data_IF_032994767408
#
_entry.id   IF_032994767408
#
_cell.length_a   1.000
_cell.length_b   1.000
_cell.length_c   1.000
_cell.angle_alpha   90.00
_cell.angle_beta   90.00
_cell.angle_gamma   90.00
#
_symmetry.space_group_name_H-M   'P 1'
#
loop_
_entity.id
_entity.type
_entity.pdbx_description
1 polymer ?
#
# COMPACT_ATOMS: atom_id res chain seq x y z
N UNK A 1 -4.13 -15.93 27.07
CA UNK A 1 -2.95 -16.03 26.41
C UNK A 1 -1.96 -15.46 27.03
N UNK A 2 -0.94 -15.82 27.49
CA UNK A 2 0.71 -15.29 28.13
C UNK A 2 1.67 -14.93 26.63
N UNK A 3 1.16 -13.92 26.62
CA UNK A 3 2.58 -13.25 25.78
C UNK A 3 3.66 -12.83 26.59
N UNK A 4 4.76 -13.85 25.50
CA UNK A 4 6.12 -13.00 25.87
C UNK A 4 6.64 -12.00 25.37
N UNK A 5 6.41 -10.34 26.25
CA UNK A 5 7.24 -9.29 25.47
C UNK A 5 8.38 -9.43 24.74
N UNK A 6 9.76 -9.99 24.85
CA UNK A 6 10.50 -10.30 24.16
C UNK A 6 10.59 -11.76 23.17
N UNK A 7 9.75 -12.21 23.05
CA UNK A 7 10.15 -12.92 22.02
C UNK A 7 8.34 -12.83 21.03
N UNK A 8 7.76 -11.37 21.34
CA UNK A 8 7.01 -10.59 20.49
C UNK A 8 7.61 -10.08 19.84
N UNK A 9 8.36 -8.99 20.53
CA UNK A 9 9.61 -7.61 19.91
C UNK A 9 10.29 -8.67 18.98
N UNK A 10 10.58 -9.86 18.98
CA UNK A 10 11.55 -10.36 18.21
C UNK A 10 10.67 -10.89 17.00
N UNK A 11 9.31 -11.59 16.59
CA UNK A 11 8.42 -11.68 16.07
C UNK A 11 8.39 -10.60 15.16
N UNK A 12 8.04 -9.36 15.62
CA UNK A 12 7.46 -8.40 14.95
C UNK A 12 8.91 -7.67 14.71
N UNK A 13 10.38 -7.38 14.87
CA UNK A 13 11.64 -6.87 14.19
C UNK A 13 11.47 -8.21 13.14
N UNK A 14 11.54 -9.37 12.97
CA UNK A 14 11.35 -10.32 11.79
C UNK A 14 10.26 -10.18 10.75
N UNK A 15 9.21 -9.53 10.70
CA UNK A 15 8.56 -9.09 10.20
C UNK A 15 8.83 -7.73 9.67
N UNK A 16 9.31 -7.00 10.33
CA UNK A 16 9.91 -5.70 9.78
C UNK A 16 10.70 -5.97 9.00
N UNK A 17 12.17 -7.00 8.97
CA UNK A 17 13.13 -7.45 8.61
C UNK A 17 12.86 -7.49 6.83
N UNK A 18 11.40 -8.73 7.14
CA UNK A 18 10.87 -9.14 5.89
C UNK A 18 10.84 -7.99 4.87
N UNK A 19 9.50 -7.11 5.71
CA UNK A 19 8.95 -5.96 4.68
C UNK A 19 10.06 -5.13 4.00
N UNK A 20 10.86 -5.10 4.91
CA UNK A 20 12.49 -4.40 4.28
C UNK A 20 12.86 -4.80 2.83
N UNK A 21 13.28 -6.22 2.77
CA UNK A 21 13.59 -7.15 1.73
C UNK A 21 12.52 -7.03 0.59
N UNK A 22 11.17 -7.06 0.87
CA UNK A 22 10.35 -6.96 0.05
C UNK A 22 10.20 -5.23 -0.98
N UNK A 23 10.47 -4.34 0.20
CA UNK A 23 10.40 -3.29 -0.32
C UNK A 23 12.18 -2.58 -1.04
N UNK A 24 13.09 -3.51 -0.89
CA UNK A 24 14.46 -3.64 -1.44
C UNK A 24 14.56 -4.16 -2.86
N UNK A 25 13.69 -5.06 -2.70
CA UNK A 25 13.74 -6.40 -4.04
C UNK A 25 12.50 -5.72 -4.90
N UNK A 26 12.01 -4.77 -4.75
CA UNK A 26 10.86 -4.13 -5.37
C UNK A 26 11.69 -3.02 -6.30
N UNK A 27 12.23 -2.45 -5.38
CA UNK A 27 12.98 -1.00 -6.19
C UNK A 27 13.86 -1.46 -6.99
N UNK A 28 14.53 -2.68 -6.89
CA UNK A 28 15.74 -2.88 -7.28
C UNK A 28 15.56 -3.52 -8.80
N UNK A 29 14.23 -3.57 -8.73
CA UNK A 29 13.48 -4.48 -10.50
C UNK A 29 14.23 -5.66 -10.74
N UNK A 30 14.36 -6.71 -9.88
CA UNK A 30 15.69 -7.53 -10.48
C UNK A 30 14.39 -8.45 -10.76
N UNK A 31 14.68 -8.76 -12.50
CA UNK A 31 14.12 -9.27 -13.62
C UNK A 31 13.84 -10.69 -13.44
N UNK A 32 14.68 -11.33 -13.11
CA UNK A 32 14.46 -12.64 -12.52
C UNK A 32 14.81 -13.06 -11.06
N UNK A 33 13.79 -13.31 -9.66
CA UNK A 33 14.61 -13.69 -9.00
C UNK A 33 14.00 -15.31 -9.28
N UNK A 34 15.44 -15.87 -8.78
CA UNK A 34 15.56 -17.65 -9.43
C UNK A 34 16.14 -18.17 -7.67
N UNK A 35 15.80 -19.17 -7.57
CA UNK A 35 16.69 -19.78 -6.27
C UNK A 35 18.02 -20.21 -6.75
N UNK A 36 18.42 -20.12 -7.77
CA UNK A 36 19.74 -20.31 -8.44
C UNK A 36 20.71 -18.75 -7.85
N UNK A 37 19.83 -17.79 -7.91
CA UNK A 37 20.76 -16.35 -8.41
C UNK A 37 20.69 -16.09 -5.90
N UNK A 38 20.21 -16.71 -5.21
CA UNK A 38 19.60 -16.34 -4.19
C UNK A 38 21.36 -15.72 -3.12
N UNK A 39 22.53 -15.99 -3.51
CA UNK A 39 23.88 -15.67 -2.93
C UNK A 39 23.90 -13.93 -3.34
N UNK A 40 23.53 -13.95 -5.01
CA UNK A 40 23.37 -12.67 -5.79
C UNK A 40 22.86 -11.23 -4.90
N UNK A 41 21.62 -12.49 -4.80
CA UNK A 41 20.17 -12.10 -4.19
C UNK A 41 20.41 -11.05 -2.70
N UNK A 42 20.82 -12.29 -1.92
CA UNK A 42 21.46 -11.56 -0.61
C UNK A 42 22.80 -10.92 -0.05
N UNK A 43 23.77 -10.89 -1.52
CA UNK A 43 24.65 -9.83 -1.03
C UNK A 43 24.35 -8.33 -1.51
N UNK A 44 23.07 -8.20 -2.68
CA UNK A 44 22.66 -7.17 -2.88
C UNK A 44 21.99 -6.64 -1.91
N UNK A 45 21.08 -7.05 -1.64
CA UNK A 45 20.06 -7.05 0.16
C UNK A 45 21.22 -6.78 1.30
N UNK A 46 22.09 -6.96 1.41
CA UNK A 46 23.09 -6.80 2.36
C UNK A 46 23.87 -5.77 2.23
N UNK A 47 24.10 -5.62 1.00
CA UNK A 47 24.85 -3.97 0.56
C UNK A 47 23.89 -2.83 0.89
N UNK A 48 22.71 -2.94 0.98
CA UNK A 48 21.67 -1.90 1.17
C UNK A 48 21.37 -1.54 2.20
N UNK A 49 21.90 -0.17 3.28
CA UNK A 49 21.82 -0.24 4.04
C UNK A 49 20.39 0.61 4.33
N UNK A 50 19.77 -0.25 5.92
CA UNK A 50 18.40 -0.48 5.76
C UNK A 50 18.45 0.98 7.58
N UNK A 51 17.55 1.32 7.21
CA UNK A 51 17.04 2.45 8.36
C UNK A 51 15.40 2.17 8.54
N UNK A 52 14.93 2.12 9.76
CA UNK A 52 13.55 2.09 10.61
C UNK A 52 13.39 3.57 10.83
N UNK A 53 12.89 4.16 10.12
CA UNK A 53 11.65 5.78 10.07
C UNK A 53 10.75 5.12 10.56
N UNK A 54 9.99 6.76 10.78
CA UNK A 54 8.40 6.60 11.24
C UNK A 54 7.60 6.29 10.09
N UNK A 55 7.51 6.25 8.73
CA UNK A 55 6.90 5.43 7.58
C UNK A 55 6.81 4.10 8.37
N UNK A 56 7.34 3.27 9.12
CA UNK A 56 7.13 1.62 9.64
C UNK A 56 6.27 1.97 10.80
N UNK A 57 5.76 3.33 11.33
CA UNK A 57 5.26 2.97 12.89
C UNK A 57 3.81 2.53 13.11
N UNK A 58 3.03 3.12 11.62
CA UNK A 58 1.55 2.54 11.03
C UNK A 58 1.69 0.96 10.79
N UNK A 59 2.76 0.30 10.60
CA UNK A 59 3.16 -1.11 9.98
C UNK A 59 3.18 -1.69 11.36
N UNK A 60 3.69 -1.14 12.07
CA UNK A 60 4.00 -1.71 13.45
C UNK A 60 3.15 -1.99 14.34
N UNK A 61 2.18 -1.11 14.28
CA UNK A 61 1.26 -0.92 15.11
C UNK A 61 -0.22 -2.10 14.50
N UNK A 62 -0.05 -2.47 13.24
CA UNK A 62 -0.63 -2.96 12.42
C UNK A 62 -0.43 -4.51 12.86
N UNK A 63 0.82 -4.96 13.21
CA UNK A 63 1.12 -5.86 14.04
C UNK A 63 0.85 -6.57 15.11
N UNK A 64 0.04 -5.50 15.86
CA UNK A 64 -0.49 -6.12 16.98
C UNK A 64 -1.59 -6.42 16.78
N UNK A 65 -1.94 -7.27 17.95
CA UNK A 65 -3.68 -8.23 17.52
C UNK A 65 -4.51 -7.32 18.24
N UNK A 66 -5.97 -7.49 17.19
CA UNK A 66 -6.77 -6.70 17.99
C UNK A 66 -7.94 -7.26 19.09
N UNK A 67 -8.29 -6.31 19.79
CA UNK A 67 -9.33 -6.71 20.34
C UNK A 67 -8.96 -7.21 21.90
N UNK A 68 -9.49 -8.35 22.60
CA UNK A 68 -8.68 -9.26 23.50
C UNK A 68 -7.22 -9.59 23.97
N UNK A 69 -7.04 -9.87 22.60
CA UNK A 69 -5.19 -10.41 22.55
C UNK A 69 -4.32 -8.91 22.27
N UNK A 70 -5.01 -8.19 21.61
CA UNK A 70 -4.24 -6.76 21.70
C UNK A 70 -4.53 -6.14 23.26
N UNK A 71 -5.62 -6.10 23.82
CA UNK A 71 -5.52 -5.78 25.17
C UNK A 71 -4.10 -6.40 25.97
N UNK A 72 -4.08 -7.86 26.17
CA UNK A 72 -3.76 -8.58 26.91
C UNK A 72 -1.84 -8.06 26.01
N UNK A 73 -1.64 -8.09 25.39
CA UNK A 73 -0.24 -7.70 24.40
C UNK A 73 0.38 -6.33 25.16
N UNK A 74 -0.62 -5.91 25.22
CA UNK A 74 -0.21 -4.11 25.45
C UNK A 74 -0.35 -4.08 27.27
N UNK A 75 -0.59 -5.13 27.92
CA UNK A 75 -0.63 -5.11 29.42
C UNK A 75 0.75 -5.78 29.42
N UNK A 76 1.40 -6.44 28.70
CA UNK A 76 2.88 -7.29 28.57
C UNK A 76 3.64 -5.89 28.14
N UNK A 77 3.34 -5.02 27.75
CA UNK A 77 4.02 -4.00 27.33
C UNK A 77 4.10 -3.06 28.41
N UNK A 78 3.30 -3.15 29.10
CA UNK A 78 2.73 -2.57 30.61
C UNK A 78 3.44 -3.02 31.59
N UNK A 79 3.69 -4.13 31.83
CA UNK A 79 4.13 -5.16 32.47
C UNK A 79 5.87 -4.56 32.48
N UNK A 80 6.30 -5.18 31.07
CA UNK A 80 8.22 -4.98 30.92
C UNK A 80 8.50 -3.60 31.40
N UNK A 81 6.97 -2.51 31.11
CA UNK A 81 7.93 -1.09 31.48
C UNK A 81 7.89 -0.95 33.24
N UNK A 82 7.06 -1.31 33.88
CA UNK A 82 6.99 -1.40 35.13
C UNK A 82 5.44 -0.14 35.34
N UNK A 83 4.52 -0.16 34.07
CA UNK A 83 3.74 0.54 34.11
C UNK A 83 2.04 -0.16 34.82
N UNK A 84 0.94 1.35 35.46
CA UNK A 84 0.20 0.59 35.18
C UNK A 84 -1.18 0.33 34.14
N UNK A 85 -1.89 -0.86 34.13
CA UNK A 85 -3.10 -1.24 32.93
C UNK A 85 -3.86 -0.78 33.63
N UNK A 86 -5.28 -0.59 32.89
CA UNK A 86 -6.25 -0.87 33.28
C UNK A 86 -7.21 -2.08 33.24
N UNK A 87 -7.78 -2.65 34.09
CA UNK A 87 -8.27 -4.17 34.78
C UNK A 87 -9.55 -4.34 33.48
N UNK A 88 -9.49 -4.49 32.18
CA UNK A 88 -10.86 -5.03 31.74
C UNK A 88 -11.32 -6.60 32.08
N UNK A 89 -10.33 -7.07 31.92
CA UNK A 89 -10.54 -8.71 32.38
C UNK A 89 -10.27 -9.16 33.75
N UNK A 90 -11.45 -10.34 34.01
CA UNK A 90 -10.68 -11.36 35.15
C UNK A 90 -9.80 -11.79 34.90
N UNK A 91 -9.29 -12.86 35.70
CA UNK A 91 -8.30 -13.87 35.86
C UNK A 91 -8.28 -14.70 34.73
N UNK A 92 -9.60 -15.31 34.38
CA UNK A 92 -9.88 -16.44 33.29
C UNK A 92 -9.83 -15.37 32.10
N UNK A 93 -9.86 -14.51 32.00
CA UNK A 93 -10.00 -13.55 30.96
C UNK A 93 -11.42 -13.18 30.51
N UNK A 94 -12.33 -13.14 31.10
CA UNK A 94 -13.72 -12.73 30.70
C UNK A 94 -14.11 -11.15 31.11
N UNK A 95 -14.74 -10.44 29.90
CA UNK A 95 -15.04 -9.23 30.35
C UNK A 95 -15.26 -9.12 31.63
N UNK A 96 -14.29 -7.98 32.80
CA UNK A 96 -15.40 -7.39 33.78
C UNK A 96 -16.82 -6.36 33.67
N UNK A 97 -18.16 -7.13 34.06
CA UNK A 97 -19.36 -6.38 34.48
C UNK A 97 -19.08 -4.69 34.54
N UNK A 98 -18.59 -4.16 35.83
CA UNK A 98 -18.33 -2.65 35.63
C UNK A 98 -16.85 -2.83 35.48
N UNK A 99 -16.48 -2.35 34.53
CA UNK A 99 -14.65 -1.83 34.21
C UNK A 99 -15.08 -0.28 34.46
N UNK A 100 -14.17 -0.40 35.87
CA UNK A 100 -13.72 0.81 35.79
C UNK A 100 -12.51 2.09 35.09
N UNK A 101 -13.34 2.43 33.55
CA UNK A 101 -12.27 3.30 32.83
C UNK A 101 -13.26 4.48 32.24
N UNK A 102 -12.68 5.56 32.14
CA UNK A 102 -12.90 6.25 31.17
C UNK A 102 -12.41 6.21 30.13
N UNK A 103 -13.19 5.49 29.15
CA UNK A 103 -12.90 5.60 27.18
C UNK A 103 -11.78 6.50 27.16
N UNK A 104 -11.78 7.56 27.15
CA UNK A 104 -10.43 8.44 27.01
C UNK A 104 -9.11 8.14 27.38
N UNK A 105 -9.47 7.64 28.91
CA UNK A 105 -8.09 7.52 29.27
C UNK A 105 -7.65 6.07 28.74
N UNK A 106 -8.62 4.82 28.35
CA UNK A 106 -8.08 3.83 27.91
C UNK A 106 -7.49 4.04 26.41
N UNK A 107 -7.89 4.93 25.78
CA UNK A 107 -7.81 5.04 24.05
C UNK A 107 -6.07 6.03 24.51
N UNK A 108 -6.03 6.74 25.46
CA UNK A 108 -4.34 7.36 26.31
C UNK A 108 -3.74 6.63 26.45
N UNK A 109 -4.37 4.93 26.64
CA UNK A 109 -3.38 4.20 27.18
C UNK A 109 -2.88 3.14 26.12
N UNK A 110 -3.81 3.07 24.84
CA UNK A 110 -3.26 2.02 23.88
C UNK A 110 -2.66 2.58 23.02
N UNK A 111 -2.48 4.20 22.92
CA UNK A 111 -1.18 4.95 22.11
C UNK A 111 -0.08 4.55 22.79
N UNK A 112 -0.11 5.26 23.91
CA UNK A 112 1.06 5.28 24.71
C UNK A 112 1.86 4.02 24.75
N UNK A 113 1.14 2.38 24.98
CA UNK A 113 1.52 1.78 24.97
C UNK A 113 2.28 0.82 23.55
N UNK A 114 1.21 1.97 22.62
CA UNK A 114 1.83 1.64 20.81
C UNK A 114 2.93 2.20 20.40
N UNK A 115 3.55 3.55 21.15
CA UNK A 115 4.53 4.23 20.78
C UNK A 115 5.37 3.62 21.93
N UNK A 116 5.74 2.84 23.10
CA UNK A 116 6.07 2.34 23.86
C UNK A 116 7.07 1.40 22.87
N UNK A 117 6.51 0.34 22.02
CA UNK A 117 6.42 -0.50 21.33
C UNK A 117 7.22 -0.05 20.67
N UNK A 118 6.62 0.79 19.32
CA UNK A 118 7.64 1.23 18.26
C UNK A 118 8.83 1.84 19.16
N UNK A 119 9.14 2.80 20.64
CA UNK A 119 10.82 3.02 20.29
C UNK A 119 11.85 1.66 20.77
N UNK A 120 10.95 0.44 21.18
CA UNK A 120 11.83 -0.73 21.75
C UNK A 120 12.12 -1.40 20.33
N UNK A 121 11.25 -1.59 19.66
CA UNK A 121 11.15 -1.84 17.96
C UNK A 121 12.53 -0.73 17.58
N UNK A 122 12.54 0.43 17.77
CA UNK A 122 13.49 1.41 16.78
C UNK A 122 15.11 0.96 17.59
N UNK A 123 14.61 0.86 18.88
CA UNK A 123 16.37 0.59 19.60
C UNK A 123 16.63 -0.22 19.45
N UNK A 124 16.44 -1.24 19.11
CA UNK A 124 16.60 -2.98 18.92
C UNK A 124 16.86 -3.14 17.51
N UNK A 125 16.10 -2.29 15.83
CA UNK A 125 16.14 -2.68 15.24
C UNK A 125 18.06 -1.98 14.90
N UNK A 126 18.49 -3.38 13.86
CA UNK A 126 20.16 -2.52 13.83
C UNK A 126 20.26 -3.51 12.44
N UNK A 127 21.90 -2.78 11.68
CA UNK A 127 21.79 -3.29 10.79
C UNK A 127 22.37 -4.83 10.39
N UNK A 128 22.91 -5.61 11.56
CA UNK A 128 23.73 -6.59 11.68
C UNK A 128 22.92 -7.44 12.21
N UNK A 129 21.86 -7.30 12.69
CA UNK A 129 20.53 -8.65 13.04
C UNK A 129 19.63 -8.48 11.48
N UNK A 130 19.83 -7.33 10.97
CA UNK A 130 19.37 -7.75 9.76
C UNK A 130 20.06 -8.38 8.58
N UNK A 131 21.48 -8.28 8.56
CA UNK A 131 21.87 -8.79 7.62
C UNK A 131 21.96 -10.45 7.97
N UNK A 132 21.89 -10.68 9.38
CA UNK A 132 21.68 -12.34 10.25
C UNK A 132 20.43 -12.66 9.42
N UNK A 133 19.47 -12.08 10.04
CA UNK A 133 18.33 -12.38 9.45
C UNK A 133 17.85 -12.75 7.58
N UNK A 134 18.73 -12.16 7.14
CA UNK A 134 18.75 -12.23 5.79
C UNK A 134 19.59 -13.69 5.32
N UNK A 135 20.95 -13.83 5.91
CA UNK A 135 21.91 -15.14 5.52
C UNK A 135 20.57 -16.26 5.62
N UNK A 136 20.23 -16.30 6.99
CA UNK A 136 19.15 -17.24 7.48
C UNK A 136 18.25 -17.47 7.05
N UNK A 137 17.28 -16.52 6.71
CA UNK A 137 15.88 -16.67 6.29
C UNK A 137 15.58 -16.68 5.24
N UNK A 138 16.53 -16.02 3.66
CA UNK A 138 16.20 -15.76 2.36
C UNK A 138 15.49 -17.10 2.04
N UNK A 139 16.18 -17.92 1.73
CA UNK A 139 16.17 -19.01 1.80
C UNK A 139 14.42 -19.48 1.69
N UNK A 140 14.01 -19.61 3.40
CA UNK A 140 12.24 -19.67 3.04
C UNK A 140 11.59 -18.77 2.41
N UNK A 141 11.68 -17.17 2.28
CA UNK A 141 10.56 -16.26 1.96
C UNK A 141 11.01 -15.97 0.07
N UNK A 142 12.18 -16.16 -0.22
CA UNK A 142 11.91 -16.74 -2.06
C UNK A 142 10.78 -16.92 -2.58
N UNK A 143 10.35 -18.11 -1.80
CA UNK A 143 8.65 -18.27 -2.94
C UNK A 143 8.07 -16.92 -3.02
N UNK A 144 7.95 -16.57 -1.80
CA UNK A 144 6.94 -15.39 -1.32
C UNK A 144 7.58 -14.42 -2.05
N UNK A 145 8.25 -13.97 -2.26
CA UNK A 145 9.27 -12.32 -3.14
C UNK A 145 9.00 -12.84 -4.41
N UNK A 146 9.02 -14.11 -5.20
CA UNK A 146 8.80 -14.34 -6.74
C UNK A 146 7.01 -14.26 -6.24
N UNK A 147 6.01 -14.35 -5.38
CA UNK A 147 5.03 -14.21 -5.83
C UNK A 147 4.44 -12.75 -5.94
N UNK A 148 5.26 -11.81 -4.53
CA UNK A 148 5.01 -10.64 -4.76
C UNK A 148 5.20 -9.67 -5.89
N UNK A 149 6.48 -10.40 -6.40
CA UNK A 149 7.07 -9.40 -7.35
C UNK A 149 5.75 -9.75 -8.77
N UNK A 150 5.50 -11.20 -8.62
CA UNK A 150 4.49 -11.14 -10.29
C UNK A 150 3.38 -10.37 -9.76
N UNK A 151 2.75 -10.57 -8.69
CA UNK A 151 1.72 -9.51 -8.41
C UNK A 151 1.90 -8.27 -8.70
N UNK A 152 3.35 -7.69 -8.34
CA UNK A 152 3.21 -5.66 -8.48
C UNK A 152 3.53 -6.01 -10.00
N UNK A 153 4.07 -6.98 -10.48
CA UNK A 153 3.78 -6.95 -12.07
C UNK A 153 2.93 -6.69 -12.88
N UNK A 154 1.95 -7.72 -12.45
CA UNK A 154 0.48 -7.79 -13.19
C UNK A 154 -0.33 -6.23 -12.56
N UNK A 155 -0.08 -5.30 -11.27
CA UNK A 155 -0.49 -4.08 -10.91
C UNK A 155 0.32 -3.07 -11.99
N UNK A 156 1.58 -3.63 -12.21
CA UNK A 156 2.24 -2.59 -12.90
C UNK A 156 1.29 -2.32 -14.42
N UNK A 157 1.43 -3.89 -14.84
CA UNK A 157 0.78 -3.79 -16.52
C UNK A 157 -0.68 -3.18 -16.72
N UNK A 158 -0.98 -2.12 -17.39
CA UNK A 158 -2.19 -1.41 -17.13
C UNK A 158 -2.58 -2.61 -18.48
N UNK A 159 -3.87 -3.81 -18.08
CA UNK A 159 -4.66 -3.98 -19.19
C UNK A 159 -5.58 -3.53 -19.44
N UNK A 160 -5.68 -2.92 -20.77
CA UNK A 160 -6.84 -2.36 -21.00
C UNK A 160 -8.01 -3.11 -21.95
N UNK A 161 -8.47 -4.33 -21.81
CA UNK A 161 -9.25 -5.19 -22.28
C UNK A 161 -10.09 -4.95 -23.46
N UNK A 162 -9.64 -4.27 -24.80
CA UNK A 162 -10.28 -4.17 -25.51
C UNK A 162 -10.51 -4.98 -26.44
N UNK A 163 -11.32 -5.27 -27.44
CA UNK A 163 -11.89 -6.17 -28.72
C UNK A 163 -11.29 -5.24 -30.07
N UNK A 164 -12.25 -4.64 -29.98
CA UNK A 164 -11.93 -3.36 -31.30
C UNK A 164 -11.80 -2.05 -30.39
N UNK A 165 -10.64 -1.43 -31.25
CA UNK A 165 -10.06 -0.36 -31.76
C UNK A 165 -11.70 0.70 -30.92
N UNK A 166 -12.48 0.64 -31.04
CA UNK A 166 -13.73 1.30 -31.23
C UNK A 166 -14.29 1.58 -29.38
N UNK A 167 -13.91 0.54 -29.01
CA UNK A 167 -14.21 -0.14 -27.64
C UNK A 167 -12.96 1.09 -26.40
N UNK A 168 -12.58 1.04 -26.64
CA UNK A 168 -11.23 1.86 -26.14
C UNK A 168 -12.00 2.89 -25.26
N UNK A 169 -12.35 3.68 -25.38
CA UNK A 169 -13.29 4.99 -24.58
C UNK A 169 -14.10 4.44 -23.61
N UNK A 170 -14.47 3.50 -24.16
CA UNK A 170 -16.02 2.72 -22.84
C UNK A 170 -15.29 2.10 -21.59
N UNK A 171 -13.83 1.46 -22.17
CA UNK A 171 -13.22 0.50 -21.41
C UNK A 171 -12.65 1.52 -20.39
N UNK A 172 -11.87 2.31 -20.94
CA UNK A 172 -11.98 3.03 -20.04
C UNK A 172 -12.16 3.69 -18.97
N UNK A 173 -13.50 4.27 -19.50
CA UNK A 173 -14.52 5.25 -18.90
C UNK A 173 -14.65 4.04 -17.81
N UNK A 174 -15.35 2.71 -18.01
CA UNK A 174 -15.55 1.62 -16.96
C UNK A 174 -14.47 1.51 -15.45
N UNK A 175 -13.27 1.25 -16.22
CA UNK A 175 -12.07 1.29 -15.66
C UNK A 175 -11.63 2.33 -14.16
N UNK A 176 -11.72 3.55 -15.25
CA UNK A 176 -11.71 4.82 -14.04
C UNK A 176 -13.25 4.93 -13.04
N UNK A 177 -14.24 4.65 -13.50
CA UNK A 177 -15.33 4.52 -12.59
C UNK A 177 -15.29 3.22 -11.53
N UNK A 178 -14.23 2.26 -11.74
CA UNK A 178 -13.94 1.27 -10.81
C UNK A 178 -12.95 1.09 -10.07
N UNK A 179 -12.48 2.56 -10.38
CA UNK A 179 -10.79 2.63 -9.46
C UNK A 179 -9.69 1.53 -10.02
N UNK A 180 -10.01 1.36 -10.73
CA UNK A 180 -9.02 0.33 -11.32
C UNK A 180 -7.92 1.10 -12.21
N UNK A 181 -8.00 2.79 -12.65
CA UNK A 181 -7.32 3.07 -13.35
C UNK A 181 -7.05 4.57 -12.39
N UNK A 182 -5.69 5.21 -12.07
CA UNK A 182 -5.55 6.27 -11.75
C UNK A 182 -6.11 7.67 -12.23
N UNK A 183 -6.22 8.46 -11.33
CA UNK A 183 -6.45 9.94 -12.13
C UNK A 183 -5.72 10.88 -12.95
N UNK A 184 -4.10 10.52 -13.14
CA UNK A 184 -3.61 10.81 -14.23
C UNK A 184 -4.15 10.53 -15.56
N UNK A 185 -4.96 9.23 -15.81
CA UNK A 185 -5.93 9.19 -16.93
C UNK A 185 -6.82 10.10 -16.99
N UNK A 186 -7.38 10.64 -16.45
CA UNK A 186 -8.27 11.47 -16.38
C UNK A 186 -7.42 13.27 -17.56
N UNK A 187 -6.31 13.50 -16.55
CA UNK A 187 -5.98 14.71 -17.14
C UNK A 187 -5.27 14.34 -18.63
N UNK A 188 -5.16 12.90 -19.51
CA UNK A 188 -5.08 12.17 -20.82
C UNK A 188 -5.62 12.70 -21.37
N UNK A 189 -7.55 12.14 -21.01
CA UNK A 189 -8.78 11.89 -21.68
C UNK A 189 -9.53 13.33 -21.77
N UNK A 190 -9.60 14.21 -20.65
CA UNK A 190 -10.97 14.83 -20.41
C UNK A 190 -9.50 16.06 -21.25
N UNK A 191 -10.62 17.07 -22.03
CA UNK A 191 -10.48 18.38 -22.17
C UNK A 191 -10.97 19.40 -20.78
N UNK A 192 -9.46 19.79 -20.28
CA UNK A 192 -10.17 20.34 -18.99
C UNK A 192 -10.56 22.23 -19.35
N UNK A 193 -9.72 22.78 -20.38
CA UNK A 193 -10.06 23.76 -21.39
C UNK A 193 -11.34 23.84 -21.62
N UNK A 194 -12.22 22.94 -22.33
CA UNK A 194 -13.07 22.71 -22.69
C UNK A 194 -14.35 22.60 -21.24
N UNK A 195 -13.67 22.31 -20.36
CA UNK A 195 -14.98 21.90 -19.18
C UNK A 195 -14.64 23.72 -18.83
N UNK A 196 -13.78 24.06 -18.39
CA UNK A 196 -13.66 25.35 -17.92
C UNK A 196 -14.57 26.23 -19.08
N UNK A 197 -14.33 26.32 -20.47
CA UNK A 197 -15.44 27.12 -21.17
C UNK A 197 -16.77 26.48 -20.99
N UNK A 198 -16.89 25.39 -20.81
CA UNK A 198 -18.68 25.08 -20.90
C UNK A 198 -19.28 25.62 -19.25
N UNK A 199 -17.82 25.70 -18.08
CA UNK A 199 -18.59 26.19 -16.83
C UNK A 199 -18.49 27.62 -16.68
N UNK A 200 -17.75 28.31 -17.55
CA UNK A 200 -18.05 29.86 -17.81
C UNK A 200 -19.30 30.42 -18.53
N UNK A 201 -19.87 29.79 -19.28
CA UNK A 201 -21.17 30.04 -19.75
C UNK A 201 -22.32 30.10 -18.97
N UNK A 202 -22.29 29.16 -17.68
CA UNK A 202 -22.77 28.82 -16.43
C UNK A 202 -22.76 29.72 -15.60
N UNK A 203 -21.93 30.16 -15.74
CA UNK A 203 -20.99 31.09 -14.10
C UNK A 203 -21.65 32.46 -14.07
N UNK A 204 -22.43 32.65 -13.29
CA UNK A 204 -22.57 33.68 -12.26
C UNK A 204 -22.71 33.58 -10.94
N UNK A 205 -22.30 32.59 -10.56
CA UNK A 205 -21.82 32.36 -9.05
C UNK A 205 -21.39 31.16 -8.73
N UNK A 206 -20.26 31.05 -8.84
CA UNK A 206 -19.54 30.20 -7.68
C UNK A 206 -17.79 29.90 -7.53
N UNK A 207 -17.36 30.99 -7.24
CA UNK A 207 -15.69 30.80 -7.21
C UNK A 207 -15.10 29.63 -6.59
N UNK A 208 -16.02 29.01 -5.87
CA UNK A 208 -15.83 27.75 -5.34
C UNK A 208 -15.79 26.14 -6.10
N UNK A 209 -15.78 26.25 -7.05
CA UNK A 209 -16.77 24.71 -8.44
C UNK A 209 -15.38 25.17 -9.21
N UNK A 210 -14.28 24.02 -9.00
CA UNK A 210 -13.52 24.28 -10.28
C UNK A 210 -13.80 23.15 -11.11
N UNK A 211 -12.79 23.03 -11.92
CA UNK A 211 -12.65 22.03 -13.49
C UNK A 211 -12.39 20.50 -12.29
N UNK A 212 -11.84 20.60 -11.38
CA UNK A 212 -11.84 19.10 -10.70
C UNK A 212 -12.65 18.51 -9.76
N UNK A 213 -13.61 19.50 -9.20
CA UNK A 213 -14.74 19.24 -8.17
C UNK A 213 -15.80 18.87 -9.95
N UNK A 214 -15.58 19.20 -10.84
CA UNK A 214 -16.79 18.95 -12.09
C UNK A 214 -16.18 17.30 -12.28
N UNK A 215 -15.27 17.58 -12.27
CA UNK A 215 -14.66 15.80 -12.43
C UNK A 215 -14.92 14.81 -11.03
N UNK A 216 -14.39 15.21 -10.27
CA UNK A 216 -15.08 14.38 -9.05
C UNK A 216 -16.34 13.94 -9.02
N UNK A 217 -17.18 14.86 -9.05
CA UNK A 217 -18.62 14.72 -9.10
C UNK A 217 -19.56 14.50 -10.06
N UNK A 218 -18.72 14.39 -11.36
CA UNK A 218 -19.51 14.08 -12.52
C UNK A 218 -18.80 13.13 -14.01
N UNK A 219 -17.87 12.68 -13.72
CA UNK A 219 -16.89 12.10 -13.88
C UNK A 219 -17.65 11.33 -15.54
N UNK A 220 -18.56 10.48 -15.28
CA UNK A 220 -18.87 10.16 -16.40
C UNK A 220 -19.83 11.20 -17.49
N UNK A 221 -19.85 11.68 -17.16
CA UNK A 221 -20.61 13.36 -17.85
C UNK A 221 -19.35 13.82 -18.41
N UNK A 222 -18.37 14.13 -17.69
CA UNK A 222 -17.34 14.53 -18.66
C UNK A 222 -16.63 14.01 -19.12
N UNK A 223 -15.96 12.81 -19.12
CA UNK A 223 -16.10 12.06 -20.54
C UNK A 223 -16.62 11.91 -21.68
N UNK A 224 -18.33 11.70 -21.17
CA UNK A 224 -18.47 11.85 -22.36
C UNK A 224 -19.14 12.82 -23.52
N UNK A 225 -18.95 14.06 -22.47
CA UNK A 225 -18.63 15.25 -23.63
C UNK A 225 -17.67 16.19 -23.65
N UNK A 226 -16.55 16.16 -22.95
CA UNK A 226 -15.12 16.86 -22.94
C UNK A 226 -14.34 15.68 -23.46
N UNK A 227 -14.43 14.31 -24.19
CA UNK A 227 -13.08 13.91 -24.58
C UNK A 227 -12.48 14.62 -25.78
N UNK A 228 -10.84 14.93 -25.31
CA UNK A 228 -10.15 15.28 -26.13
C UNK A 228 -9.37 14.33 -27.39
N UNK A 229 -9.69 13.04 -27.30
CA UNK A 229 -9.84 12.10 -28.52
C UNK A 229 -10.55 11.50 -28.86
N UNK A 230 -10.75 10.87 -29.74
CA UNK A 230 -11.16 9.59 -30.45
C UNK A 230 -10.94 7.83 -30.40
N UNK A 231 -11.82 7.34 -30.10
CA UNK A 231 -11.20 5.84 -29.93
C UNK A 231 -9.70 5.82 -31.20
N UNK A 232 -10.12 6.17 -31.99
CA UNK A 232 -8.51 5.51 -32.84
C UNK A 232 -7.73 6.14 -32.52
N UNK A 233 -7.77 7.98 -32.27
CA UNK A 233 -6.47 8.79 -32.06
C UNK A 233 -6.22 8.42 -30.80
N UNK A 234 -6.76 8.46 -29.74
CA UNK A 234 -6.54 7.50 -28.41
C UNK A 234 -5.50 6.36 -28.80
N UNK A 235 -6.02 5.42 -29.16
CA UNK A 235 -5.08 4.22 -29.45
C UNK A 235 -3.96 4.15 -30.28
N UNK A 236 -3.84 5.11 -31.17
CA UNK A 236 -2.69 5.68 -32.00
C UNK A 236 -1.44 5.81 -30.61
N UNK A 237 -2.10 7.29 -29.83
CA UNK A 237 -1.38 7.67 -29.24
C UNK A 237 -1.24 6.93 -27.83
N UNK A 238 -2.17 5.95 -27.49
CA UNK A 238 -1.36 5.02 -26.30
C UNK A 238 0.02 3.92 -26.74
N UNK A 239 -0.09 3.42 -28.52
CA UNK A 239 1.02 2.82 -29.13
C UNK A 239 2.04 3.26 -29.37
N UNK A 240 2.25 4.58 -29.84
CA UNK A 240 2.85 5.29 -30.08
C UNK A 240 3.87 6.27 -29.25
N UNK A 241 3.16 6.99 -28.21
CA UNK A 241 3.79 7.88 -27.17
C UNK A 241 4.02 7.24 -25.99
N UNK A 242 2.68 6.09 -25.36
CA UNK A 242 2.50 5.73 -24.12
C UNK A 242 2.84 4.41 -24.17
N UNK A 243 3.74 3.75 -24.98
CA UNK A 243 4.36 2.63 -25.43
C UNK A 243 3.18 0.82 -24.63
N UNK A 244 2.50 1.33 -24.97
CA UNK A 244 1.17 0.00 -25.43
C UNK A 244 1.43 -0.38 -26.24
N UNK A 245 1.40 -2.01 -25.94
CA UNK A 245 1.37 -3.62 -26.91
C UNK A 245 0.36 -3.68 -27.19
N UNK A 246 -0.35 -3.91 -28.19
CA UNK A 246 -1.42 -4.42 -28.63
C UNK A 246 -1.40 -6.18 -29.02
N UNK A 247 -1.90 -6.79 -27.95
CA UNK A 247 -2.32 -8.28 -27.88
C UNK A 247 -3.28 -8.82 -28.16
N UNK A 248 -3.49 -9.60 -29.63
CA UNK A 248 -4.93 -10.24 -29.96
C UNK A 248 -5.61 -10.96 -29.28
N UNK A 249 -6.71 -10.85 -28.43
CA UNK A 249 -7.21 -11.35 -27.62
C UNK A 249 -7.04 -11.16 -25.83
N UNK A 250 -6.29 -10.38 -25.76
CA UNK A 250 -5.96 -9.57 -24.52
C UNK A 250 -6.33 -8.18 -24.01
N UNK A 251 -5.31 -7.26 -25.28
CA UNK A 251 -6.22 -5.90 -25.39
C UNK A 251 -5.00 -4.80 -25.36
N UNK A 252 -4.93 -4.03 -25.24
CA UNK A 252 -3.61 -3.03 -24.99
C UNK A 252 -3.37 -3.38 -23.33
N UNK A 253 -1.08 -3.45 -23.39
CA UNK A 253 -0.98 -4.09 -22.30
C UNK A 253 0.39 -2.67 -22.54
N UNK A 254 -0.05 -2.00 -21.15
CA UNK A 254 1.15 -0.76 -21.20
C UNK A 254 2.70 -1.74 -20.20
N UNK A 255 3.60 -2.15 -21.12
CA UNK A 255 5.07 -2.76 -20.52
C UNK A 255 5.52 -1.26 -19.74
N UNK A 256 5.57 -1.45 -18.06
CA UNK A 256 6.83 -0.56 -17.49
C UNK A 256 8.07 -1.18 -17.66
N UNK A 257 8.49 -1.73 -18.38
CA UNK A 257 9.79 -2.13 -18.89
C UNK A 257 10.14 -1.31 -19.95
N UNK A 258 10.73 0.42 -18.92
CA UNK A 258 12.17 0.81 -19.54
C UNK A 258 12.95 1.11 -18.48
#
# INVERSE_FOLDING_TARGET
MIFDYNKEVENILNKIYEKKIHDIVIKTNTKSIDKKNIYSLSNTIISTNVYLGSDFDEFIISLIPSGKDGYFFRCEIARNKNYSFPKLYDYLGNPLKNPSYNKFAYQLWESNMNDMLISDIQYKFNQKDFNKFVKNNLKYIIDDLVYTINKNKKLENIILPIKSKNDLIPVIKSMLINKELDFSWIELIVDIDMIRDYMSKFSVALNMYDEFDMIDDKLEFCIDNFCKYNSNELFDLLVNEKNFVFKKGIGLIKNNNN
#
